data_IF_253200046336
#
_entry.id   IF_253200046336
#
_cell.length_a   1.000
_cell.length_b   1.000
_cell.length_c   1.000
_cell.angle_alpha   90.00
_cell.angle_beta   90.00
_cell.angle_gamma   90.00
#
_symmetry.space_group_name_H-M   'P 1'
#
loop_
_entity.id
_entity.type
_entity.pdbx_description
1 polymer ?
#
# COMPACT_ATOMS: atom_id res chain seq x y z
N UNK A 1 -11.31 -15.96 -38.27
CA UNK A 1 -10.85 -17.52 -37.38
C UNK A 1 -10.16 -17.13 -35.83
N UNK A 2 -10.49 -16.88 -35.18
CA UNK A 2 -9.77 -16.14 -34.22
C UNK A 2 -9.00 -17.35 -33.50
N UNK A 3 -7.85 -17.56 -33.02
CA UNK A 3 -6.92 -18.47 -31.99
C UNK A 3 -7.94 -18.93 -30.99
N UNK A 4 -8.73 -20.15 -30.60
CA UNK A 4 -8.79 -20.50 -29.13
C UNK A 4 -7.75 -20.74 -28.83
N UNK A 5 -7.41 -19.88 -27.49
CA UNK A 5 -6.00 -20.31 -27.04
C UNK A 5 -6.44 -21.30 -25.74
N UNK A 6 -6.09 -22.40 -25.92
CA UNK A 6 -6.18 -23.19 -25.34
C UNK A 6 -5.79 -23.10 -23.52
N UNK A 7 -7.06 -22.93 -23.02
CA UNK A 7 -7.46 -22.46 -21.23
C UNK A 7 -6.78 -24.19 -20.94
N UNK A 8 -5.72 -23.94 -20.51
CA UNK A 8 -5.17 -25.47 -19.61
C UNK A 8 -6.23 -26.02 -18.33
N UNK A 9 -6.79 -26.75 -18.50
CA UNK A 9 -7.98 -27.69 -17.98
C UNK A 9 -7.74 -27.55 -16.72
N UNK A 10 -6.61 -27.60 -16.01
CA UNK A 10 -6.04 -27.11 -14.21
C UNK A 10 -7.46 -25.94 -13.58
N UNK A 11 -7.22 -25.18 -14.07
CA UNK A 11 -8.16 -23.99 -13.73
C UNK A 11 -9.41 -24.11 -13.31
N UNK A 12 -10.13 -25.19 -13.81
CA UNK A 12 -11.73 -25.29 -13.73
C UNK A 12 -12.29 -26.16 -12.16
N UNK A 13 -11.30 -26.76 -11.50
CA UNK A 13 -12.13 -27.42 -10.42
C UNK A 13 -11.66 -26.72 -8.87
N UNK A 14 -12.36 -26.11 -8.09
CA UNK A 14 -12.25 -25.99 -6.85
C UNK A 14 -11.40 -25.38 -5.79
N UNK A 15 -10.48 -25.75 -6.06
CA UNK A 15 -9.41 -25.35 -5.26
C UNK A 15 -8.10 -23.82 -5.83
N UNK A 16 -8.36 -23.94 -7.09
CA UNK A 16 -7.54 -22.80 -7.78
C UNK A 16 -8.36 -21.80 -8.52
N UNK A 17 -9.57 -21.35 -7.94
CA UNK A 17 -10.57 -20.54 -8.57
C UNK A 17 -8.97 -19.13 -8.26
N UNK A 18 -8.87 -18.44 -9.25
CA UNK A 18 -7.76 -17.41 -9.71
C UNK A 18 -8.10 -15.92 -9.03
N UNK A 19 -9.14 -15.80 -8.50
CA UNK A 19 -10.05 -14.85 -7.44
C UNK A 19 -9.25 -14.91 -6.04
N UNK A 20 -8.69 -16.67 -5.78
CA UNK A 20 -8.14 -16.29 -4.62
C UNK A 20 -6.64 -15.82 -4.65
N UNK A 21 -5.76 -16.63 -5.82
CA UNK A 21 -5.12 -15.71 -5.68
C UNK A 21 -5.01 -14.41 -5.90
N UNK A 22 -5.76 -13.65 -6.48
CA UNK A 22 -5.99 -11.82 -6.36
C UNK A 22 -6.17 -11.55 -4.75
N UNK A 23 -6.87 -12.22 -3.97
CA UNK A 23 -7.33 -12.17 -2.73
C UNK A 23 -5.98 -12.37 -1.66
N UNK A 24 -5.33 -13.33 -1.54
CA UNK A 24 -3.95 -14.00 -1.32
C UNK A 24 -2.89 -12.40 -1.94
N UNK A 25 -2.67 -12.17 -2.79
CA UNK A 25 -1.94 -10.75 -3.30
C UNK A 25 -2.73 -9.38 -2.69
N UNK A 26 -3.79 -9.52 -2.34
CA UNK A 26 -4.59 -8.44 -1.97
C UNK A 26 -4.07 -8.38 -0.58
N UNK A 27 -3.92 -9.67 0.30
CA UNK A 27 -3.76 -9.32 2.00
C UNK A 27 -2.20 -9.53 1.93
N UNK A 28 -1.70 -9.80 0.65
CA UNK A 28 0.18 -9.61 0.95
C UNK A 28 0.77 -7.99 1.31
N UNK A 29 -0.30 -7.69 -0.06
CA UNK A 29 0.31 -6.22 -0.29
C UNK A 29 -0.47 -5.01 1.04
N UNK A 30 -1.64 -5.67 1.33
CA UNK A 30 -2.16 -4.56 2.55
C UNK A 30 -1.49 -4.71 3.68
N UNK A 31 -1.00 -6.02 3.81
CA UNK A 31 0.30 -6.69 4.90
C UNK A 31 1.37 -5.78 5.30
N UNK A 32 2.08 -5.95 4.02
CA UNK A 32 3.24 -4.90 3.85
C UNK A 32 3.06 -3.33 3.64
N UNK A 33 2.13 -2.84 2.95
CA UNK A 33 1.88 -1.40 3.07
C UNK A 33 1.27 -1.40 4.34
N UNK A 34 0.71 -1.64 5.46
CA UNK A 34 -0.18 -1.21 6.42
C UNK A 34 1.11 -0.57 7.65
N UNK A 35 1.95 -1.92 7.65
CA UNK A 35 2.95 -1.74 8.53
C UNK A 35 4.25 -0.49 8.85
N UNK A 36 4.48 0.21 7.28
CA UNK A 36 4.78 1.21 7.92
C UNK A 36 4.21 2.36 7.64
N UNK A 37 3.22 2.26 7.16
CA UNK A 37 2.43 3.55 6.73
C UNK A 37 1.48 4.06 8.08
N UNK A 38 0.94 3.03 8.40
CA UNK A 38 -0.39 2.83 9.86
C UNK A 38 0.11 2.64 11.02
N UNK A 39 0.65 1.21 11.21
CA UNK A 39 0.93 0.90 12.44
C UNK A 39 2.47 1.13 13.06
N UNK A 40 3.22 1.47 12.42
CA UNK A 40 4.50 2.19 12.28
C UNK A 40 4.63 3.57 12.78
N UNK A 41 3.62 4.15 12.55
CA UNK A 41 3.59 5.56 12.76
C UNK A 41 4.68 6.38 13.91
N UNK A 42 4.34 5.62 14.76
CA UNK A 42 4.80 5.59 16.15
C UNK A 42 6.23 5.67 16.61
N UNK A 43 7.15 4.87 15.64
CA UNK A 43 8.38 4.76 15.30
C UNK A 43 8.83 5.44 14.72
N UNK A 44 8.22 6.21 13.64
CA UNK A 44 8.76 6.99 12.61
C UNK A 44 9.03 8.35 13.68
N UNK A 45 7.66 8.69 14.29
CA UNK A 45 7.69 9.85 15.58
C UNK A 45 8.80 9.75 16.16
N UNK A 46 9.14 8.54 16.70
CA UNK A 46 10.08 8.85 18.51
C UNK A 46 11.45 8.80 17.35
N UNK A 47 11.73 8.20 16.21
CA UNK A 47 12.97 8.07 15.11
C UNK A 47 13.51 9.52 15.00
N UNK A 48 12.29 9.83 13.96
CA UNK A 48 12.62 11.74 13.78
C UNK A 48 12.63 12.47 15.00
N UNK A 49 11.75 12.42 15.89
CA UNK A 49 12.14 13.53 17.31
C UNK A 49 13.31 13.01 17.64
N UNK A 50 14.03 11.88 18.07
CA UNK A 50 15.35 11.92 18.44
C UNK A 50 16.47 12.58 17.51
N UNK A 51 16.07 12.29 16.25
CA UNK A 51 16.85 12.46 15.28
C UNK A 51 17.27 14.14 15.07
N UNK A 52 15.95 14.76 15.01
CA UNK A 52 16.33 16.64 14.57
C UNK A 52 16.17 17.44 16.06
N UNK A 53 15.01 16.20 16.72
CA UNK A 53 14.75 17.34 18.09
C UNK A 53 13.45 17.96 17.45
N UNK A 54 12.26 17.78 16.63
CA UNK A 54 10.99 18.12 16.32
C UNK A 54 10.26 17.44 17.85
N UNK A 55 9.00 18.55 18.10
CA UNK A 55 8.45 18.37 18.56
C UNK A 55 6.87 16.80 17.85
N UNK A 56 6.54 16.11 19.23
CA UNK A 56 5.42 15.08 18.36
C UNK A 56 4.24 16.10 18.02
N UNK A 57 4.23 16.88 18.38
CA UNK A 57 2.86 18.05 17.88
C UNK A 57 3.20 18.43 16.34
N UNK A 58 4.46 19.10 15.88
CA UNK A 58 4.73 19.03 14.30
C UNK A 58 4.69 17.93 13.52
N UNK A 59 4.97 16.78 14.19
CA UNK A 59 5.37 15.18 13.81
C UNK A 59 3.46 14.59 13.23
N UNK A 60 2.87 15.05 14.49
CA UNK A 60 1.64 14.59 14.27
C UNK A 60 0.96 15.14 13.18
N UNK A 61 0.93 16.34 13.32
CA UNK A 61 0.25 17.16 12.16
C UNK A 61 0.44 16.50 10.83
N UNK A 62 1.32 16.06 10.25
CA UNK A 62 1.91 15.52 9.52
C UNK A 62 1.50 14.07 8.67
N UNK A 63 1.32 13.41 10.14
CA UNK A 63 0.17 11.95 10.12
C UNK A 63 -1.44 12.32 9.76
N UNK A 64 -2.03 13.63 10.64
CA UNK A 64 -3.00 13.91 10.65
C UNK A 64 -3.52 14.37 9.21
N UNK A 65 -2.99 15.14 8.92
CA UNK A 65 -3.34 15.72 7.61
C UNK A 65 -2.98 14.77 6.14
N UNK A 66 -2.35 13.31 6.46
CA UNK A 66 -1.76 12.05 5.87
C UNK A 66 -3.80 11.80 5.56
N UNK A 67 -4.33 11.17 6.63
CA UNK A 67 -5.58 10.98 6.91
C UNK A 67 -6.72 11.61 6.54
N UNK A 68 -6.77 12.83 6.29
CA UNK A 68 -7.75 14.12 5.67
C UNK A 68 -7.67 13.67 4.05
N UNK A 69 -5.95 13.65 3.29
CA UNK A 69 -5.94 13.87 2.34
C UNK A 69 -6.54 12.57 1.55
N UNK A 70 -6.50 11.41 2.48
CA UNK A 70 -7.16 10.18 2.02
C UNK A 70 -8.73 10.08 1.74
N UNK A 71 -9.08 10.61 2.64
CA UNK A 71 -10.81 11.08 2.31
C UNK A 71 -11.02 12.02 1.46
N UNK A 72 -10.40 13.28 0.82
CA UNK A 72 -10.62 13.71 0.09
C UNK A 72 -10.36 12.80 -1.17
N UNK A 73 -9.17 12.74 -1.47
CA UNK A 73 -8.14 11.80 -2.62
C UNK A 73 -9.14 10.67 -2.98
N UNK A 74 -9.92 9.95 -2.15
CA UNK A 74 -11.24 8.56 -2.12
C UNK A 74 -12.31 8.87 -3.67
N UNK A 75 -12.39 9.94 -4.05
CA UNK A 75 -13.73 9.95 -4.77
C UNK A 75 -12.92 9.95 -6.61
N UNK A 76 -11.72 10.54 -6.12
CA UNK A 76 -10.97 10.63 -7.72
C UNK A 76 -10.12 9.53 -8.08
N UNK A 77 -9.62 8.47 -7.10
CA UNK A 77 -9.27 7.57 -7.05
C UNK A 77 -10.70 6.60 -7.38
N UNK A 78 -11.43 6.33 -7.30
CA UNK A 78 -12.65 6.14 -7.25
C UNK A 78 -12.79 5.79 -9.07
N UNK A 79 -13.21 7.54 -9.55
CA UNK A 79 -12.90 7.88 -10.79
C UNK A 79 -11.91 7.25 -11.71
N UNK A 80 -10.70 7.16 -11.06
CA UNK A 80 -9.37 6.80 -11.85
C UNK A 80 -9.47 5.29 -12.21
N UNK A 81 -9.93 4.29 -10.67
CA UNK A 81 -10.31 3.19 -10.82
C UNK A 81 -11.35 2.52 -12.26
N UNK A 82 -11.98 3.28 -12.30
CA UNK A 82 -13.31 3.04 -13.00
C UNK A 82 -12.81 3.42 -14.70
N UNK A 83 -12.63 4.83 -15.13
CA UNK A 83 -11.07 4.67 -15.97
C UNK A 83 -10.22 3.88 -16.75
N UNK A 84 -9.30 3.52 -15.89
CA UNK A 84 -8.09 2.85 -16.44
C UNK A 84 -7.88 1.42 -15.53
N UNK A 85 -8.85 1.29 -14.68
CA UNK A 85 -9.01 -0.30 -14.33
C UNK A 85 -7.51 -0.19 -12.72
N UNK A 86 -8.61 -0.95 -11.76
CA UNK A 86 -7.63 -1.66 -10.15
C UNK A 86 -6.34 -1.21 -10.77
N UNK A 87 -5.84 -2.16 -11.13
CA UNK A 87 -4.77 -3.20 -11.49
C UNK A 87 -3.53 -2.02 -11.68
N UNK A 88 -4.04 -0.96 -12.75
CA UNK A 88 -3.11 0.04 -13.38
C UNK A 88 -2.75 1.24 -12.29
N UNK A 89 -3.78 1.44 -11.65
CA UNK A 89 -4.03 2.39 -10.32
C UNK A 89 -3.22 1.83 -8.99
N UNK A 90 -3.07 0.77 -9.01
CA UNK A 90 -2.35 0.02 -7.66
C UNK A 90 -1.37 0.12 -8.05
N UNK A 91 -0.86 -0.05 -9.18
CA UNK A 91 0.62 -0.15 -9.67
C UNK A 91 1.01 0.96 -9.60
N UNK A 92 0.73 2.50 -9.92
CA UNK A 92 0.76 3.45 -9.88
C UNK A 92 0.83 4.34 -8.40
N UNK A 93 -0.04 3.75 -7.81
CA UNK A 93 0.34 4.12 -5.83
C UNK A 93 1.22 3.40 -5.59
N UNK A 94 1.62 1.98 -5.51
CA UNK A 94 2.36 1.40 -5.20
C UNK A 94 4.28 2.25 -5.39
N UNK A 95 3.91 2.80 -6.80
CA UNK A 95 5.39 3.74 -7.27
C UNK A 95 5.22 4.86 -6.22
N UNK A 96 4.16 5.20 -6.07
CA UNK A 96 4.40 6.94 -5.85
C UNK A 96 4.53 6.98 -4.05
N UNK A 97 3.87 5.64 -3.61
CA UNK A 97 4.50 5.61 -2.37
C UNK A 97 5.88 5.25 -2.07
N UNK A 98 6.79 4.36 -2.85
CA UNK A 98 7.72 3.66 -2.84
C UNK A 98 8.74 5.39 -3.02
N UNK A 99 8.16 6.11 -4.41
CA UNK A 99 8.58 7.11 -4.21
C UNK A 99 8.72 8.21 -2.77
N UNK A 100 7.93 8.02 -1.93
CA UNK A 100 7.57 9.09 -1.15
C UNK A 100 8.95 8.76 0.39
N UNK A 101 8.94 7.24 -0.04
CA UNK A 101 9.76 7.09 1.09
C UNK A 101 11.26 7.13 1.10
N UNK A 102 11.63 7.09 -0.48
CA UNK A 102 13.29 7.64 -1.00
C UNK A 102 12.59 8.82 -0.30
N UNK A 103 11.85 10.07 -0.67
CA UNK A 103 11.99 10.91 -0.64
C UNK A 103 12.01 11.29 1.03
N UNK A 104 11.09 10.65 1.99
CA UNK A 104 11.16 10.58 2.86
C UNK A 104 12.80 10.52 3.91
N UNK A 105 13.60 9.42 3.29
CA UNK A 105 15.26 9.09 3.72
C UNK A 105 15.89 10.50 3.52
N UNK A 106 15.53 11.22 2.11
CA UNK A 106 16.07 12.64 2.20
C UNK A 106 15.49 13.76 2.85
N UNK A 107 15.28 13.62 4.01
CA UNK A 107 14.77 14.70 4.97
C UNK A 107 15.61 15.33 5.89
N UNK A 108 16.07 16.56 5.68
CA UNK A 108 16.94 17.08 6.43
C UNK A 108 16.41 18.39 6.90
N UNK A 109 16.91 19.05 8.26
CA UNK A 109 16.35 20.49 8.70
C UNK A 109 17.07 21.33 7.57
N UNK A 110 15.91 22.34 7.23
CA UNK A 110 15.82 23.76 6.28
C UNK A 110 16.19 24.76 7.14
N UNK A 111 15.82 24.77 8.49
CA UNK A 111 16.99 25.76 9.51
C UNK A 111 17.50 25.21 10.54
N UNK A 112 18.46 26.20 11.35
CA UNK A 112 19.06 25.84 12.80
C UNK A 112 18.09 26.03 13.73
N UNK A 113 16.66 26.12 13.90
CA UNK A 113 15.64 26.87 14.73
C UNK A 113 14.62 25.58 14.75
N UNK A 114 15.08 24.25 15.44
CA UNK A 114 14.38 23.47 16.29
C UNK A 114 12.62 23.77 15.95
N UNK A 115 12.34 24.83 16.83
CA UNK A 115 10.92 25.42 16.77
C UNK A 115 10.02 25.73 15.39
N UNK A 116 11.12 26.24 14.26
CA UNK A 116 10.44 26.66 13.07
C UNK A 116 9.59 25.55 12.48
N UNK A 117 8.21 25.85 11.90
CA UNK A 117 7.73 24.65 11.76
C UNK A 117 7.81 24.64 10.10
N UNK A 118 9.00 25.22 9.46
CA UNK A 118 9.50 25.12 8.23
C UNK A 118 10.41 24.46 8.30
N UNK A 119 11.18 23.42 9.08
CA UNK A 119 11.93 22.60 9.27
C UNK A 119 11.44 21.01 8.91
N UNK A 120 10.41 20.77 9.61
CA UNK A 120 9.91 19.29 8.87
C UNK A 120 9.11 19.66 7.60
N UNK A 121 9.01 20.62 6.55
CA UNK A 121 8.73 20.69 5.88
C UNK A 121 9.00 19.99 4.31
N UNK A 122 9.97 19.11 4.15
CA UNK A 122 10.28 18.09 3.47
C UNK A 122 9.98 17.08 4.01
N UNK A 123 9.63 16.35 5.59
CA UNK A 123 9.11 15.18 5.82
C UNK A 123 7.37 15.45 5.44
N UNK A 124 6.62 16.66 5.97
CA UNK A 124 5.28 16.76 4.89
C UNK A 124 4.75 16.75 4.32
N UNK A 125 5.94 17.07 2.64
CA UNK A 125 5.39 16.70 1.59
C UNK A 125 5.90 15.36 1.44
N UNK A 126 7.24 14.24 1.59
CA UNK A 126 7.13 13.41 1.88
C UNK A 126 6.09 12.33 2.30
N UNK A 127 6.00 12.81 3.72
CA UNK A 127 4.60 11.94 3.87
C UNK A 127 3.36 12.11 3.18
N UNK A 128 2.78 13.17 2.51
CA UNK A 128 2.20 13.56 1.91
C UNK A 128 1.72 12.77 0.67
N UNK A 129 3.06 12.72 -0.10
CA UNK A 129 3.85 11.61 -1.52
C UNK A 129 3.12 9.92 -0.90
N UNK A 130 3.52 10.06 0.18
CA UNK A 130 3.37 8.49 0.48
C UNK A 130 1.92 8.15 0.98
N UNK A 131 1.30 8.74 1.74
CA UNK A 131 -0.57 9.01 1.64
C UNK A 131 -0.69 8.51 0.35
N UNK A 132 -0.80 9.83 -0.39
CA UNK A 132 -1.12 9.62 -1.85
C UNK A 132 -1.27 8.34 -2.41
N UNK A 133 0.54 7.62 -2.61
CA UNK A 133 0.30 6.64 -3.33
C UNK A 133 0.12 5.42 -2.56
N UNK A 134 -0.61 5.72 -1.17
CA UNK A 134 -0.96 4.21 -0.59
C UNK A 134 -2.80 4.18 -0.74
N UNK A 135 -3.34 5.33 -0.66
CA UNK A 135 -4.50 5.96 -1.30
C UNK A 135 -4.60 5.23 -2.87
N UNK A 136 -3.94 5.28 -3.62
CA UNK A 136 -4.42 4.97 -5.14
C UNK A 136 -3.59 3.75 -5.39
N UNK A 137 -2.78 3.09 -4.09
CA UNK A 137 -1.99 1.77 -4.74
C UNK A 137 -2.71 0.63 -3.95
N UNK A 138 -3.74 0.45 -2.92
CA UNK A 138 -4.17 -0.68 -2.12
C UNK A 138 -5.41 -0.51 -1.74
N UNK A 139 -5.98 0.11 -1.43
CA UNK A 139 -7.56 0.03 -0.55
C UNK A 139 -8.28 -0.32 -1.21
N UNK A 140 -8.22 0.91 -1.79
CA UNK A 140 -9.62 1.03 -2.90
C UNK A 140 -9.62 -0.18 -4.19
N UNK A 141 -8.06 0.34 -5.00
CA UNK A 141 -7.89 -0.47 -6.20
C UNK A 141 -8.26 -2.13 -5.86
N UNK A 142 -7.79 -2.98 -4.74
CA UNK A 142 -7.93 -4.05 -4.59
C UNK A 142 -9.58 -4.75 -4.14
N UNK A 143 -10.09 -3.48 -3.18
CA UNK A 143 -11.79 -3.63 -3.02
C UNK A 143 -12.43 -3.93 -4.19
N UNK A 144 -12.46 -3.07 -5.08
CA UNK A 144 -12.83 -2.83 -6.41
C UNK A 144 -13.10 -4.27 -7.19
N UNK A 145 -11.28 -4.48 -7.13
CA UNK A 145 -11.05 -5.83 -7.86
C UNK A 145 -11.53 -7.44 -7.28
N UNK A 146 -11.31 -7.11 -5.89
CA UNK A 146 -12.37 -8.48 -5.63
C UNK A 146 -13.20 -8.49 -5.76
N UNK A 147 -14.22 -7.36 -5.48
CA UNK A 147 -15.94 -7.09 -6.01
C UNK A 147 -16.16 -7.57 -7.34
N UNK A 148 -14.87 -7.27 -8.41
CA UNK A 148 -15.07 -7.95 -9.39
C UNK A 148 -15.45 -9.32 -9.54
N UNK A 149 -14.46 -9.83 -8.69
CA UNK A 149 -14.07 -11.48 -9.09
C UNK A 149 -15.22 -12.34 -7.71
N UNK A 150 -15.73 -11.85 -6.89
CA UNK A 150 -16.46 -12.80 -5.94
C UNK A 150 -17.55 -11.91 -5.95
N UNK A 151 -18.46 -13.07 -6.12
CA UNK A 151 -19.95 -12.38 -6.00
C UNK A 151 -20.57 -13.38 -4.36
N UNK A 152 -20.40 -14.54 -4.65
CA UNK A 152 -20.92 -15.68 -3.67
C UNK A 152 -19.92 -15.68 -2.57
N UNK A 153 -18.49 -15.60 -2.55
CA UNK A 153 -17.79 -15.33 -1.19
C UNK A 153 -17.04 -14.05 -1.25
N UNK A 154 -17.83 -12.61 -1.82
CA UNK A 154 -17.35 -11.97 -1.68
C UNK A 154 -17.14 -11.06 -0.47
N UNK A 155 -17.55 -11.35 0.89
CA UNK A 155 -17.33 -11.29 2.08
C UNK A 155 -16.23 -11.63 2.69
N UNK A 156 -15.49 -12.89 2.05
CA UNK A 156 -14.83 -13.57 2.87
C UNK A 156 -13.52 -12.96 2.21
N UNK A 157 -13.32 -12.47 0.64
CA UNK A 157 -12.38 -12.35 0.13
C UNK A 157 -11.96 -10.81 0.37
N UNK A 158 -13.25 -10.08 0.68
CA UNK A 158 -12.92 -8.63 1.00
C UNK A 158 -11.97 -8.73 3.09
N UNK A 159 -12.98 -9.62 3.55
CA UNK A 159 -11.67 -9.82 4.87
C UNK A 159 -10.46 -10.20 4.75
N UNK A 160 -10.01 -10.99 3.55
CA UNK A 160 -8.42 -11.23 3.61
C UNK A 160 -8.49 -9.68 3.30
N UNK A 161 -8.34 -8.79 2.59
CA UNK A 161 -8.20 -7.73 2.49
C UNK A 161 -7.71 -6.86 3.91
N UNK A 162 -8.56 -7.09 5.05
CA UNK A 162 -8.72 -6.55 6.45
C UNK A 162 -7.68 -6.89 7.18
N UNK A 163 -7.51 -8.40 7.31
CA UNK A 163 -6.53 -9.15 7.99
C UNK A 163 -5.63 -8.87 7.23
N UNK A 164 -5.06 -8.62 6.13
CA UNK A 164 -4.07 -8.48 5.70
C UNK A 164 -3.07 -6.70 6.25
N UNK A 165 -4.28 -6.03 6.85
CA UNK A 165 -3.76 -5.02 7.84
C UNK A 165 -3.30 -5.43 9.02
N UNK A 166 -4.44 -6.18 9.54
CA UNK A 166 -3.63 -6.33 10.91
C UNK A 166 -2.72 -7.55 10.75
N UNK A 167 -2.57 -8.36 10.44
CA UNK A 167 -1.32 -9.41 10.28
C UNK A 167 0.05 -8.22 10.18
N UNK A 168 -0.12 -7.35 9.05
CA UNK A 168 1.01 -6.61 8.64
C UNK A 168 1.62 -5.97 9.99
N UNK A 169 0.77 -5.31 10.31
CA UNK A 169 1.00 -4.42 11.94
C UNK A 169 1.12 -5.68 13.28
N UNK A 170 1.16 -6.70 12.73
CA UNK A 170 1.26 -7.35 14.13
C UNK A 170 3.09 -8.49 13.56
N UNK A 171 3.08 -8.27 12.69
CA UNK A 171 4.36 -9.18 12.04
C UNK A 171 5.42 -7.66 11.37
N UNK A 172 5.29 -7.43 10.88
CA UNK A 172 6.60 -5.99 10.35
C UNK A 172 6.75 -5.15 11.59
N UNK A 173 5.67 -4.31 12.25
CA UNK A 173 6.14 -3.24 13.05
C UNK A 173 7.03 -3.70 13.80
N UNK A 174 6.87 -4.96 14.41
CA UNK A 174 8.15 -5.45 15.40
C UNK A 174 9.19 -5.36 14.61
N UNK A 175 9.60 -5.79 13.15
CA UNK A 175 10.51 -5.99 12.47
C UNK A 175 11.28 -4.08 12.38
N UNK A 176 10.22 -3.35 11.69
CA UNK A 176 10.59 -2.32 11.58
C UNK A 176 11.01 -1.58 13.05
N UNK A 177 10.63 -1.65 14.15
CA UNK A 177 10.95 -1.60 15.19
C UNK A 177 12.12 -2.12 15.67
N UNK A 178 12.50 -3.27 15.13
CA UNK A 178 14.25 -3.46 15.72
C UNK A 178 15.09 -3.18 14.91
N UNK A 179 14.80 -2.66 13.59
CA UNK A 179 16.00 -2.10 12.71
C UNK A 179 15.63 -0.46 12.34
N UNK A 180 14.87 0.02 12.75
CA UNK A 180 14.81 1.72 12.85
C UNK A 180 16.03 2.54 13.55
N UNK A 181 16.31 1.91 14.81
CA UNK A 181 17.47 2.35 15.48
C UNK A 181 18.25 2.69 15.29
N UNK A 182 18.85 3.63 15.72
CA UNK A 182 20.38 4.34 15.34
C UNK A 182 21.64 3.32 15.41
N UNK A 183 21.61 2.63 16.54
CA UNK A 183 22.42 1.68 16.76
C UNK A 183 22.09 0.36 15.89
N UNK A 184 21.32 0.22 14.95
CA UNK A 184 21.35 -0.55 14.15
C UNK A 184 21.15 0.24 12.28
N UNK A 185 19.98 -0.01 11.80
CA UNK A 185 20.16 0.36 10.12
C UNK A 185 19.44 2.03 10.13
N UNK A 186 18.87 2.38 11.51
CA UNK A 186 18.53 3.99 11.67
C UNK A 186 17.40 4.39 10.03
N UNK A 187 16.58 5.36 10.91
CA UNK A 187 15.36 5.75 9.87
C UNK A 187 15.70 5.76 8.75
N UNK A 188 16.59 6.59 7.91
CA UNK A 188 16.95 6.78 6.44
C UNK A 188 16.84 5.59 5.83
N UNK A 189 18.17 3.84 6.38
CA UNK A 189 17.88 2.80 5.56
C UNK A 189 17.01 2.54 5.55
N UNK A 190 16.03 2.13 7.22
CA UNK A 190 14.76 1.63 6.89
C UNK A 190 13.84 2.09 6.19
N UNK A 191 13.86 3.89 5.98
CA UNK A 191 12.97 4.12 4.83
C UNK A 191 13.23 3.55 3.32
N UNK A 192 14.76 3.34 3.16
CA UNK A 192 14.90 2.91 1.76
C UNK A 192 14.05 1.60 1.54
N UNK A 193 14.66 1.01 2.55
CA UNK A 193 14.41 -0.82 2.70
C UNK A 193 12.77 -0.71 2.47
N UNK A 194 12.14 -0.06 3.14
CA UNK A 194 10.67 -0.24 2.91
C UNK A 194 10.08 0.09 1.32
N UNK A 195 10.74 1.08 0.83
CA UNK A 195 10.69 1.57 -0.68
C UNK A 195 10.91 0.71 -1.55
N UNK A 196 12.08 -0.35 -1.23
CA UNK A 196 12.48 -1.30 -2.30
C UNK A 196 11.61 -2.92 -2.37
N UNK A 197 10.80 -3.05 -1.02
CA UNK A 197 10.23 -3.74 -0.76
C UNK A 197 8.70 -3.60 -1.63
N UNK A 198 8.30 -2.14 -0.80
CA UNK A 198 6.86 -1.51 -2.13
C UNK A 198 7.19 -1.91 -3.87
N UNK A 199 8.14 -1.68 -4.17
CA UNK A 199 9.05 -1.86 -5.58
C UNK A 199 8.86 -3.68 -5.58
N UNK A 200 9.58 -4.42 -5.16
CA UNK A 200 8.89 -6.20 -5.17
C UNK A 200 7.19 -6.24 -5.28
N UNK A 201 6.05 -5.84 -4.50
CA UNK A 201 4.98 -5.57 -4.73
C UNK A 201 4.55 -5.18 -5.94
N UNK A 202 5.17 -4.48 -7.18
CA UNK A 202 4.83 -4.28 -8.08
C UNK A 202 4.76 -5.77 -9.16
N UNK A 203 5.80 -6.72 -8.40
CA UNK A 203 5.99 -8.02 -9.51
C UNK A 203 4.44 -8.64 -9.34
N UNK A 204 3.89 -9.24 -8.20
CA UNK A 204 2.94 -10.33 -7.67
C UNK A 204 1.50 -9.07 -8.36
N UNK A 205 1.39 -7.92 -8.43
CA UNK A 205 0.59 -7.43 -8.77
C UNK A 205 0.29 -6.90 -10.10
N UNK A 206 1.33 -7.04 -10.64
CA UNK A 206 1.58 -6.99 -12.43
C UNK A 206 1.14 -8.26 -13.02
N UNK A 207 1.68 -9.21 -12.48
CA UNK A 207 1.62 -10.74 -12.77
C UNK A 207 0.19 -11.69 -12.54
N UNK A 208 -0.34 -11.62 -11.00
CA UNK A 208 -1.47 -12.00 -11.00
C UNK A 208 -2.75 -11.38 -11.05
N UNK A 209 -2.80 -9.83 -10.37
CA UNK A 209 -4.06 -9.46 -10.59
C UNK A 209 -4.56 -8.57 -12.01
N UNK A 210 -5.39 -9.03 -11.99
CA UNK A 210 -6.60 -8.73 -13.60
C UNK A 210 -7.69 -8.08 -12.56
N UNK A 211 -8.12 -6.63 -13.48
CA UNK A 211 -9.18 -6.16 -12.98
C UNK A 211 -10.77 -7.11 -12.93
N UNK A 212 -10.88 -7.64 -14.34
CA UNK A 212 -11.84 -8.34 -14.22
C UNK A 212 -11.94 -9.92 -14.60
N UNK A 213 -12.76 -11.07 -14.07
CA UNK A 213 -12.70 -12.52 -14.56
C UNK A 213 -12.61 -12.79 -16.10
N UNK A 214 -13.58 -11.43 -16.76
CA UNK A 214 -13.82 -11.70 -18.21
C UNK A 214 -12.24 -11.42 -19.23
N UNK A 215 -11.53 -11.13 -18.48
CA UNK A 215 -10.13 -11.02 -18.89
C UNK A 215 -9.27 -12.66 -18.94
N UNK A 216 -9.93 -13.73 -18.53
CA UNK A 216 -9.16 -14.95 -18.66
C UNK A 216 -10.23 -15.53 -19.34
N UNK A 217 -11.96 -15.26 -19.60
CA UNK A 217 -12.81 -16.06 -20.15
C UNK A 217 -13.23 -16.84 -19.02
N UNK A 218 -13.58 -16.05 -17.68
CA UNK A 218 -13.71 -17.04 -16.47
C UNK A 218 -15.03 -15.95 -16.38
N UNK A 219 -15.85 -16.46 -15.58
CA UNK A 219 -17.56 -15.94 -14.86
C UNK A 219 -16.72 -15.37 -13.46
N UNK A 220 -17.41 -14.57 -12.52
CA UNK A 220 -17.21 -14.72 -11.52
C UNK A 220 -17.52 -15.16 -10.57
N UNK A 221 -17.30 -15.40 -9.10
CA UNK A 221 -17.27 -16.95 -8.32
C UNK A 221 -18.78 -17.26 -7.92
N UNK A 222 -19.57 -18.31 -8.37
CA UNK A 222 -21.14 -18.63 -7.87
C UNK A 222 -22.07 -18.11 -9.39
N UNK A 223 -21.46 -17.85 -10.53
CA UNK A 223 -22.30 -17.17 -11.48
C UNK A 223 -22.05 -18.55 -12.80
N UNK A 224 -22.43 -19.91 -12.66
CA UNK A 224 -22.40 -20.58 -13.38
C UNK A 224 -23.22 -20.28 -15.30
#
# INVERSE_FOLDING_TARGET
MHPKEKILPIFKKGLLFHGWWIAFTALAVNSILSAPTYGGTGLWIDSLENHFGWTRTQLSIAFSLGQLEGSIVSPFVGYLIDRYGGKKISICGVIIASFGFICLSQTINLTSDTNSWIDPLIFYVSYKIIMLGVSLGVWLPMTVILNNWFTKNKSLAMSMGSVGFAVGTFIFVPIIAAIITPDRLGWRLTAIIVSIFFCILIVPIWKIVKNTPKEFGLVPDGEE
#
